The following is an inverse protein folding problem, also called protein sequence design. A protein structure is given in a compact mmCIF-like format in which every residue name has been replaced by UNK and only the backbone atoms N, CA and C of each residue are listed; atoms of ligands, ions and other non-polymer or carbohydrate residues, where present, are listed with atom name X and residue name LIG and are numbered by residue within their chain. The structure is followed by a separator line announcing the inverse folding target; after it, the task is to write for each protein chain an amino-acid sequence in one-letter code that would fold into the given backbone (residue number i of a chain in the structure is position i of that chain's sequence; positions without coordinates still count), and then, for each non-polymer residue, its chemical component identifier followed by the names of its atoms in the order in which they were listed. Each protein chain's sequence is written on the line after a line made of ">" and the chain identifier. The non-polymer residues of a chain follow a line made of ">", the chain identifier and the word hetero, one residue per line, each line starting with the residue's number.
data_IF_145147780370
#
_entry.id   IF_145147780370
#
_cell.length_a   1.000
_cell.length_b   1.000
_cell.length_c   1.000
_cell.angle_alpha   90.00
_cell.angle_beta   90.00
_cell.angle_gamma   90.00
#
_symmetry.space_group_name_H-M   'P 1'
#
loop_
_entity.id
_entity.type
_entity.pdbx_description
1 polymer ?
#
# COMPACT_ATOMS: atom_id res chain seq x y z
N UNK A 1 1.20 -1.97 7.34
CA UNK A 1 2.29 -1.63 6.99
C UNK A 1 3.57 -2.16 6.89
N UNK A 2 4.43 -2.75 6.12
CA UNK A 2 5.90 -2.37 6.20
C UNK A 2 6.29 -0.91 5.74
N UNK A 3 7.37 -0.95 6.52
CA UNK A 3 8.32 0.72 6.33
C UNK A 3 9.36 0.98 7.12
N UNK A 4 10.28 2.05 6.99
CA UNK A 4 10.69 2.37 7.53
C UNK A 4 10.22 4.29 7.77
N UNK A 5 10.41 4.93 8.91
CA UNK A 5 10.00 6.51 8.61
C UNK A 5 11.79 6.83 9.56
N UNK A 6 12.01 7.98 9.39
CA UNK A 6 13.60 8.75 9.36
C UNK A 6 13.61 9.58 9.80
N UNK A 7 13.64 10.79 11.23
CA UNK A 7 13.14 12.52 11.70
C UNK A 7 14.21 12.78 11.29
N UNK A 8 14.28 13.62 11.50
CA UNK A 8 15.33 14.95 11.99
C UNK A 8 14.34 15.99 12.43
N UNK A 9 14.78 15.92 13.78
CA UNK A 9 14.43 17.20 15.12
C UNK A 9 14.74 18.40 14.36
N UNK A 10 15.95 18.83 14.02
CA UNK A 10 16.27 20.26 13.80
C UNK A 10 16.31 20.83 12.48
N UNK A 11 15.30 20.06 11.49
CA UNK A 11 14.76 20.83 10.38
C UNK A 11 13.65 20.16 10.42
N UNK A 12 12.72 19.49 11.93
CA UNK A 12 11.28 19.22 11.53
C UNK A 12 10.54 18.27 10.48
N UNK A 13 11.79 17.83 10.13
CA UNK A 13 11.12 16.99 8.28
C UNK A 13 11.73 15.09 8.45
N UNK A 14 10.79 14.93 7.41
CA UNK A 14 11.47 13.08 8.12
C UNK A 14 11.59 12.51 6.52
N UNK A 15 11.80 11.27 6.28
CA UNK A 15 11.19 10.38 5.03
C UNK A 15 10.48 9.56 5.68
N UNK A 16 9.83 8.43 4.92
CA UNK A 16 8.72 7.51 4.88
C UNK A 16 8.85 7.08 3.62
N UNK A 17 9.73 5.86 4.11
CA UNK A 17 9.58 4.31 2.84
C UNK A 17 8.36 3.60 3.47
N UNK A 18 7.86 3.30 2.38
CA UNK A 18 6.58 2.26 2.57
C UNK A 18 7.26 0.56 1.18
N UNK A 19 7.16 -0.38 1.81
CA UNK A 19 7.85 -1.62 0.77
C UNK A 19 7.23 -3.04 1.00
N UNK A 20 7.17 -3.64 0.11
CA UNK A 20 6.89 -5.31 0.49
C UNK A 20 7.49 -5.91 1.38
N UNK A 21 8.89 -6.17 1.22
CA UNK A 21 10.14 -6.87 1.61
C UNK A 21 9.56 -7.94 3.12
N UNK A 22 9.36 -8.28 3.57
CA UNK A 22 9.57 -9.39 4.69
C UNK A 22 10.75 -8.79 5.53
N UNK A 23 10.23 -9.01 6.60
CA UNK A 23 11.45 -8.53 8.07
C UNK A 23 12.85 -7.30 7.29
N UNK A 24 12.26 -7.04 6.69
CA UNK A 24 13.30 -5.84 6.06
C UNK A 24 12.73 -4.07 6.96
N UNK A 25 14.00 -3.39 6.83
CA UNK A 25 15.39 -3.44 7.19
C UNK A 25 15.11 -4.28 8.45
N UNK A 26 16.15 -5.35 8.28
CA UNK A 26 16.81 -6.09 9.24
C UNK A 26 17.77 -5.26 10.57
N UNK A 27 16.97 -4.13 11.25
CA UNK A 27 18.01 -3.24 11.56
C UNK A 27 18.39 -4.03 13.29
N UNK A 28 18.01 -5.98 13.34
CA UNK A 28 18.06 -6.30 14.76
C UNK A 28 19.92 -6.82 14.11
N UNK A 29 20.14 -7.06 13.26
CA UNK A 29 21.79 -7.31 13.03
C UNK A 29 22.35 -6.25 12.71
N UNK A 30 24.12 -5.97 13.02
CA UNK A 30 24.78 -5.18 13.27
C UNK A 30 24.99 -4.63 11.83
N UNK A 31 24.84 -3.52 10.94
CA UNK A 31 25.17 -2.62 10.66
C UNK A 31 25.17 -3.16 8.97
N UNK A 32 24.71 -4.18 8.31
CA UNK A 32 24.91 -4.64 6.88
C UNK A 32 23.22 -4.14 6.40
N UNK A 33 23.01 -3.54 4.84
CA UNK A 33 21.69 -2.96 4.43
C UNK A 33 21.39 -4.24 3.56
N UNK A 34 20.69 -5.56 3.90
CA UNK A 34 20.78 -6.16 2.90
C UNK A 34 19.32 -6.59 3.01
N UNK A 35 18.48 -7.36 1.51
CA UNK A 35 17.26 -8.19 1.81
C UNK A 35 17.78 -9.63 2.32
N UNK A 36 16.75 -10.07 2.70
CA UNK A 36 16.31 -11.56 3.41
C UNK A 36 16.67 -12.34 2.07
N UNK A 37 17.78 -13.50 1.95
CA UNK A 37 18.22 -14.21 0.98
C UNK A 37 16.79 -14.97 0.40
N UNK A 38 16.03 -15.13 0.84
CA UNK A 38 15.05 -15.93 0.65
C UNK A 38 13.51 -14.59 -0.35
N UNK A 39 13.91 -13.43 0.06
CA UNK A 39 12.99 -12.67 -0.37
C UNK A 39 13.70 -11.95 -1.80
N UNK A 40 14.91 -12.52 -2.24
CA UNK A 40 15.77 -11.87 -3.55
C UNK A 40 15.04 -12.96 -4.56
N UNK A 41 14.23 -13.83 -4.47
CA UNK A 41 13.37 -14.98 -5.68
C UNK A 41 12.17 -14.17 -5.93
N UNK A 42 11.73 -13.28 -5.06
CA UNK A 42 10.48 -12.20 -5.13
C UNK A 42 10.66 -11.12 -6.21
N UNK A 43 9.36 -10.47 -6.51
CA UNK A 43 9.13 -9.44 -7.19
C UNK A 43 8.92 -8.40 -5.88
N UNK A 44 9.40 -7.00 -6.04
CA UNK A 44 8.99 -6.31 -4.69
C UNK A 44 8.77 -4.71 -5.49
N UNK A 45 8.21 -3.85 -4.36
CA UNK A 45 7.73 -2.72 -4.80
C UNK A 45 8.34 -2.24 -3.57
N UNK A 46 8.96 -0.89 -3.83
CA UNK A 46 9.35 0.39 -2.72
C UNK A 46 8.85 1.40 -2.97
N UNK A 47 8.10 2.45 -2.43
CA UNK A 47 8.20 4.25 -2.44
C UNK A 47 8.68 4.72 -1.68
N UNK A 48 9.79 5.72 -1.52
CA UNK A 48 10.41 7.07 -0.62
C UNK A 48 9.93 8.18 -0.86
N UNK A 49 9.27 8.70 0.52
CA UNK A 49 8.52 10.07 0.16
C UNK A 49 9.16 10.95 0.97
N UNK A 50 9.88 12.43 0.80
CA UNK A 50 10.72 13.01 1.97
C UNK A 50 9.44 14.30 2.26
N UNK A 51 9.00 13.82 3.43
CA UNK A 51 8.10 15.09 4.34
C UNK A 51 8.22 16.12 4.92
N UNK A 52 7.77 17.19 5.25
CA UNK A 52 7.55 17.84 6.19
C UNK A 52 6.93 17.38 7.24
N UNK A 53 7.33 18.52 8.51
CA UNK A 53 6.75 17.72 9.99
C UNK A 53 5.37 17.72 10.45
N UNK A 54 4.57 18.83 9.98
CA UNK A 54 3.34 18.18 9.23
C UNK A 54 2.73 17.30 8.39
N UNK A 55 3.34 16.88 7.19
CA UNK A 55 2.83 16.22 6.92
C UNK A 55 3.54 14.17 6.99
N UNK A 56 4.69 14.27 8.14
CA UNK A 56 4.83 13.24 8.84
C UNK A 56 3.57 13.52 9.68
N UNK A 57 3.00 14.24 10.24
CA UNK A 57 2.21 14.00 11.14
C UNK A 57 0.50 13.12 10.85
N UNK A 58 -0.09 13.33 9.56
CA UNK A 58 -1.04 12.81 8.73
C UNK A 58 -0.48 11.58 8.44
N UNK A 59 0.60 11.06 8.47
CA UNK A 59 1.52 10.13 8.35
C UNK A 59 1.37 8.88 9.69
N UNK A 60 1.38 9.72 10.88
CA UNK A 60 1.06 9.33 11.95
C UNK A 60 -0.60 8.99 12.13
N UNK A 61 -1.17 9.91 11.90
CA UNK A 61 -2.87 9.41 12.21
C UNK A 61 -3.13 8.18 10.90
N UNK A 62 -2.82 7.62 10.09
CA UNK A 62 -2.72 6.59 8.76
C UNK A 62 -1.98 5.57 10.13
N UNK A 63 -1.38 5.53 10.87
CA UNK A 63 0.09 4.47 11.14
C UNK A 63 -1.36 4.26 12.46
N UNK A 64 -1.93 5.03 13.09
CA UNK A 64 -3.04 5.30 14.67
C UNK A 64 -3.92 4.25 13.71
N UNK A 65 -4.78 4.44 12.61
CA UNK A 65 -5.35 3.28 11.67
C UNK A 65 -5.14 2.47 11.38
N UNK A 66 -3.84 1.65 10.97
CA UNK A 66 -3.61 0.83 10.41
C UNK A 66 -2.44 -0.27 11.44
N UNK A 67 -2.36 0.18 12.31
CA UNK A 67 -2.00 -0.85 13.39
C UNK A 67 -0.90 -1.35 13.34
N UNK A 68 0.61 -0.62 12.64
CA UNK A 68 1.53 -1.81 11.93
C UNK A 68 2.33 -2.27 13.14
N UNK A 69 3.19 -3.08 13.37
CA UNK A 69 4.16 -3.65 14.61
C UNK A 69 5.47 -3.05 14.20
N UNK A 70 5.52 -2.58 15.11
CA UNK A 70 6.95 -1.70 15.09
C UNK A 70 7.80 -2.83 15.62
N UNK A 71 9.29 -2.91 15.34
CA UNK A 71 10.05 -3.46 15.97
C UNK A 71 11.26 -2.98 16.19
N UNK A 72 11.64 -1.72 15.60
CA UNK A 72 12.93 -0.84 15.45
C UNK A 72 12.66 0.74 16.05
N UNK A 73 12.10 0.54 17.06
CA UNK A 73 11.53 2.22 17.25
C UNK A 73 13.00 2.85 18.39
N UNK A 74 13.44 4.08 17.35
CA UNK A 74 14.55 4.77 17.88
C UNK A 74 14.11 6.12 17.75
N UNK A 75 13.41 6.92 18.28
CA UNK A 75 12.95 8.18 18.17
C UNK A 75 13.04 9.40 19.64
N UNK A 76 12.99 10.55 19.11
CA UNK A 76 13.91 11.67 19.91
C UNK A 76 12.28 11.88 20.64
N UNK A 77 11.95 12.48 21.71
CA UNK A 77 11.01 12.55 22.45
C UNK A 77 10.43 13.98 21.82
N UNK A 78 11.57 14.97 21.44
CA UNK A 78 11.14 16.14 20.61
C UNK A 78 10.01 15.93 19.16
N UNK A 79 9.79 14.96 19.18
CA UNK A 79 9.22 14.35 18.10
C UNK A 79 7.49 14.95 18.08
N UNK A 80 7.31 14.08 19.96
CA UNK A 80 5.85 14.80 20.05
C UNK A 80 5.18 16.05 20.14
N UNK A 81 6.38 17.34 19.58
CA UNK A 81 6.24 18.57 19.71
C UNK A 81 5.61 19.19 18.22
N UNK A 82 6.17 18.29 17.32
CA UNK A 82 6.18 18.86 15.75
C UNK A 82 5.64 17.54 15.15
N UNK A 83 5.40 16.39 15.24
CA UNK A 83 4.59 15.57 14.67
C UNK A 83 3.83 14.31 15.58
N UNK A 84 2.81 14.99 16.92
CA UNK A 84 2.24 14.31 17.97
C UNK A 84 1.63 13.19 17.59
N UNK A 85 0.75 13.06 16.61
CA UNK A 85 0.30 11.73 16.21
C UNK A 85 0.99 10.42 15.85
N UNK A 86 2.07 11.02 15.22
CA UNK A 86 3.62 10.12 15.01
C UNK A 86 4.01 9.35 15.74
N UNK A 87 4.39 10.28 16.88
CA UNK A 87 4.91 9.91 18.03
C UNK A 87 4.08 9.24 18.90
N UNK A 88 2.96 9.71 19.15
CA UNK A 88 1.93 8.64 19.49
C UNK A 88 1.33 7.05 19.15
N UNK A 89 1.68 7.30 17.70
CA UNK A 89 1.63 6.05 16.79
C UNK A 89 2.72 5.27 17.42
N UNK A 90 3.66 5.75 16.82
CA UNK A 90 4.85 5.04 17.18
C UNK A 90 5.48 4.33 18.35
N UNK A 91 5.77 5.47 19.38
CA UNK A 91 6.44 5.15 20.69
C UNK A 91 5.52 4.80 21.63
N UNK A 92 4.28 5.42 21.85
CA UNK A 92 3.04 5.11 22.62
C UNK A 92 2.34 4.21 22.31
N UNK A 93 2.52 3.90 20.88
CA UNK A 93 1.33 2.58 20.80
C UNK A 93 -0.11 2.80 20.64
N UNK A 94 -0.27 3.96 20.25
CA UNK A 94 -1.78 4.80 20.62
C UNK A 94 -2.50 4.53 18.46
N UNK A 95 -3.37 3.47 19.02
CA UNK A 95 -4.33 2.99 17.96
C UNK A 95 -5.69 3.06 18.13
N UNK A 96 -6.01 3.54 16.98
CA UNK A 96 -7.33 3.75 16.63
C UNK A 96 -8.04 2.41 17.19
N UNK A 97 -9.50 2.65 17.86
CA UNK A 97 -10.41 1.34 18.22
C UNK A 97 -11.49 1.36 17.39
N UNK A 98 -11.43 2.31 16.77
CA UNK A 98 -12.94 2.35 15.69
C UNK A 98 -13.15 1.60 14.36
N UNK A 99 -13.73 1.23 13.66
CA UNK A 99 -14.19 0.21 12.30
C UNK A 99 -13.69 1.73 11.21
N UNK A 100 -12.75 1.61 10.66
CA UNK A 100 -12.72 2.77 9.54
C UNK A 100 -11.76 2.46 8.49
N UNK A 101 -12.08 3.01 7.29
CA UNK A 101 -11.32 3.55 6.48
C UNK A 101 -11.64 4.39 5.81
N UNK A 102 -10.01 5.31 5.64
CA UNK A 102 -9.86 6.74 5.49
C UNK A 102 -8.73 6.96 4.30
N UNK A 103 -9.15 7.93 3.54
CA UNK A 103 -8.05 8.89 3.00
C UNK A 103 -7.60 10.03 3.78
N UNK A 104 -6.13 10.40 3.35
CA UNK A 104 -5.36 11.74 3.51
C UNK A 104 -4.54 11.89 2.30
N UNK A 105 -4.77 13.34 2.28
CA UNK A 105 -3.85 13.91 1.34
C UNK A 105 -2.62 14.33 2.09
N UNK A 106 -1.47 13.95 1.29
CA UNK A 106 0.16 14.17 2.00
C UNK A 106 0.52 14.63 1.14
N UNK A 107 1.82 15.54 1.49
CA UNK A 107 2.71 16.41 0.10
C UNK A 107 4.10 16.20 0.29
N UNK A 108 5.09 15.54 -0.58
CA UNK A 108 6.37 16.00 -0.98
C UNK A 108 6.89 17.16 -0.33
N UNK A 109 8.12 17.47 0.38
CA UNK A 109 8.95 18.32 0.37
C UNK A 109 8.89 19.13 -1.42
N UNK A 110 8.97 18.00 -2.32
CA UNK A 110 9.02 18.72 -3.80
C UNK A 110 8.23 19.37 -4.41
N UNK A 111 6.78 19.34 -3.57
CA UNK A 111 5.77 19.55 -4.15
C UNK A 111 4.88 18.35 -4.62
N UNK A 112 5.17 17.09 -4.61
CA UNK A 112 4.42 16.07 -5.39
C UNK A 112 2.87 15.74 -4.40
N UNK A 113 2.32 15.54 -4.99
CA UNK A 113 0.85 15.54 -3.92
C UNK A 113 0.28 14.05 -4.04
N UNK A 114 -0.06 13.20 -2.94
CA UNK A 114 -0.13 11.79 -2.78
C UNK A 114 -1.70 11.90 -2.03
N UNK A 115 -2.10 10.93 -2.47
CA UNK A 115 -3.20 10.12 -1.63
C UNK A 115 -2.97 9.34 -0.31
N UNK A 116 -2.97 9.26 0.84
CA UNK A 116 -2.74 8.51 1.94
C UNK A 116 -3.37 7.30 1.90
N UNK A 117 -4.46 6.15 1.98
CA UNK A 117 -5.43 5.12 2.36
C UNK A 117 -4.31 4.54 3.75
N UNK A 118 -5.27 4.33 4.73
CA UNK A 118 -5.43 3.84 5.74
C UNK A 118 -7.12 3.01 5.98
N UNK A 119 -6.61 1.51 6.39
CA UNK A 119 -8.06 0.91 7.37
C UNK A 119 -7.33 0.14 8.55
N UNK A 120 -8.42 0.51 9.59
CA UNK A 120 -8.15 -0.55 10.55
C UNK A 120 -8.87 -1.86 10.62
N UNK A 121 -8.17 -2.66 11.71
CA UNK A 121 -8.78 -4.03 11.47
C UNK A 121 -10.08 -4.39 11.62
N UNK A 122 -10.54 -3.27 12.04
CA UNK A 122 -12.30 -3.64 12.61
C UNK A 122 -12.84 -3.18 11.47
N UNK A 123 -12.08 -2.60 10.28
CA UNK A 123 -13.10 -1.92 9.48
C UNK A 123 -13.45 -3.12 8.43
N UNK A 124 -13.16 -4.44 8.16
CA UNK A 124 -13.14 -5.62 7.48
C UNK A 124 -13.82 -5.72 6.32
N UNK A 125 -13.37 -4.49 5.69
CA UNK A 125 -13.42 -4.73 4.36
C UNK A 125 -12.42 -4.31 3.35
N UNK A 126 -12.19 -4.83 1.56
CA UNK A 126 -11.10 -4.57 1.23
C UNK A 126 -10.30 -3.14 0.96
N UNK A 127 -9.31 -3.30 1.03
CA UNK A 127 -8.61 -1.93 0.82
C UNK A 127 -8.56 -1.34 -0.63
N UNK A 128 -8.21 -2.17 -1.64
CA UNK A 128 -8.85 -2.31 -3.34
C UNK A 128 -9.92 -1.99 -3.67
N UNK A 129 -11.06 -2.80 -3.37
CA UNK A 129 -12.26 -2.55 -4.15
C UNK A 129 -13.07 -1.21 -3.32
N UNK A 130 -13.22 -1.18 -1.85
CA UNK A 130 -14.14 -0.66 -1.30
C UNK A 130 -13.69 0.57 -0.73
N UNK A 131 -12.36 1.05 -0.84
CA UNK A 131 -11.48 2.30 -0.64
C UNK A 131 -10.92 2.78 -1.45
N UNK A 132 -9.84 2.33 -2.52
CA UNK A 132 -9.49 3.07 -3.19
C UNK A 132 -9.95 3.14 -4.60
N UNK A 133 -10.45 1.97 -5.07
CA UNK A 133 -11.79 2.13 -6.48
C UNK A 133 -12.78 3.08 -6.37
N UNK A 134 -13.34 3.34 -5.09
CA UNK A 134 -14.34 4.12 -4.63
C UNK A 134 -13.86 5.28 -4.51
N UNK A 135 -12.93 5.93 -4.30
CA UNK A 135 -11.78 7.16 -4.12
C UNK A 135 -11.65 7.58 -4.71
N UNK A 136 -11.08 7.18 -5.86
CA UNK A 136 -10.55 7.57 -7.55
C UNK A 136 -11.62 7.17 -8.61
N UNK A 137 -12.68 6.68 -8.39
CA UNK A 137 -13.98 6.06 -9.47
C UNK A 137 -13.38 5.70 -10.41
N UNK A 138 -12.50 4.86 -10.14
CA UNK A 138 -11.92 4.03 -11.56
C UNK A 138 -11.77 2.85 -11.11
N UNK A 139 -11.28 1.92 -12.52
CA UNK A 139 -11.32 0.26 -12.27
C UNK A 139 -9.39 0.18 -12.10
N UNK A 140 -9.31 -0.56 -11.41
CA UNK A 140 -7.81 -1.15 -11.22
C UNK A 140 -7.38 -2.38 -11.53
N UNK A 141 -6.20 -2.22 -12.26
CA UNK A 141 -5.59 -3.28 -12.35
C UNK A 141 -4.78 -4.06 -10.60
N UNK A 142 -4.46 -4.63 -10.13
CA UNK A 142 -3.86 -4.87 -8.84
C UNK A 142 -2.94 -5.75 -8.73
N UNK A 143 -1.62 -5.68 -8.83
CA UNK A 143 -0.75 -6.61 -8.39
C UNK A 143 -1.08 -7.17 -6.80
N UNK A 144 -0.93 -8.25 -6.64
CA UNK A 144 -0.96 -8.71 -5.09
C UNK A 144 -0.90 -10.34 -5.00
N UNK A 145 -0.43 -10.25 -3.60
CA UNK A 145 0.34 -11.84 -3.30
C UNK A 145 -1.01 -12.40 -2.94
N UNK A 146 -1.02 -13.88 -3.17
CA UNK A 146 -2.32 -14.87 -2.78
C UNK A 146 -2.02 -16.32 -3.37
N UNK A 147 -2.27 -17.06 -2.16
CA UNK A 147 -2.43 -18.50 -2.22
C UNK A 147 -3.31 -19.34 -1.80
N UNK A 148 -4.54 -19.77 -2.23
CA UNK A 148 -5.23 -19.03 -3.81
C UNK A 148 -5.04 -17.29 -3.75
N UNK A 149 -5.72 -17.07 -5.14
CA UNK A 149 -5.55 -15.81 -5.43
C UNK A 149 -7.12 -15.94 -5.38
N UNK A 150 -8.02 -14.57 -4.96
CA UNK A 150 -9.49 -14.42 -5.20
C UNK A 150 -10.06 -13.70 -6.41
N UNK A 151 -10.82 -13.72 -6.75
CA UNK A 151 -11.20 -13.72 -8.13
C UNK A 151 -11.56 -12.55 -8.49
N UNK A 152 -11.53 -11.57 -9.68
CA UNK A 152 -11.78 -10.73 -10.16
C UNK A 152 -12.97 -10.04 -9.40
N UNK A 153 -13.49 -8.57 -8.80
CA UNK A 153 -14.80 -7.88 -8.56
C UNK A 153 -14.89 -7.56 -9.70
N UNK A 154 -15.90 -8.08 -10.12
CA UNK A 154 -16.52 -7.19 -11.07
C UNK A 154 -17.90 -6.16 -11.70
N UNK A 155 -17.39 -5.26 -11.51
CA UNK A 155 -18.69 -4.13 -11.78
C UNK A 155 -20.29 -4.31 -12.23
N UNK A 156 -20.87 -4.45 -11.52
CA UNK A 156 -22.17 -5.06 -11.51
C UNK A 156 -22.61 -6.08 -10.98
N UNK A 157 -21.85 -7.03 -10.50
CA UNK A 157 -21.87 -7.82 -9.60
C UNK A 157 -21.89 -7.24 -7.67
N UNK A 158 -22.54 -8.27 -7.36
CA UNK A 158 -22.60 -7.54 -5.62
C UNK A 158 -23.00 -6.27 -5.22
N UNK A 159 -23.11 -5.28 -6.29
CA UNK A 159 -23.08 -3.96 -6.05
C UNK A 159 -21.88 -3.10 -6.48
N UNK A 160 -21.09 -3.91 -6.61
CA UNK A 160 -19.78 -2.93 -6.86
C UNK A 160 -20.05 -1.91 -8.17
N UNK A 161 -19.12 -1.07 -8.17
CA UNK A 161 -19.18 0.34 -8.45
C UNK A 161 -18.12 -0.15 -9.97
N UNK A 162 -17.28 -0.25 -9.29
CA UNK A 162 -15.97 -0.20 -10.44
C UNK A 162 -15.38 -1.64 -10.30
N UNK A 163 -14.59 -2.31 -11.19
CA UNK A 163 -14.01 -3.71 -11.66
C UNK A 163 -12.44 -3.38 -11.08
N UNK A 164 -12.04 -4.36 -9.70
CA UNK A 164 -10.71 -4.75 -9.90
C UNK A 164 -10.48 -6.04 -9.84
N UNK A 165 -9.13 -6.00 -10.84
CA UNK A 165 -8.84 -7.70 -11.21
C UNK A 165 -6.99 -7.65 -10.72
N UNK A 166 -7.21 -8.69 -10.76
CA UNK A 166 -5.62 -9.12 -10.18
C UNK A 166 -4.47 -9.18 -11.26
N UNK A 167 -3.54 -8.75 -11.33
CA UNK A 167 -2.35 -8.61 -12.59
C UNK A 167 -1.93 -10.49 -12.30
N UNK A 168 -1.64 -10.86 -13.16
CA UNK A 168 -1.33 -12.22 -13.33
C UNK A 168 0.01 -12.51 -13.83
N UNK A 169 0.74 -11.57 -14.81
CA UNK A 169 2.28 -12.33 -15.35
C UNK A 169 2.71 -10.45 -15.31
N UNK A 170 3.87 -9.89 -15.20
CA UNK A 170 4.07 -8.48 -15.59
C UNK A 170 6.01 -9.05 -16.32
N UNK A 171 6.43 -8.34 -17.10
CA UNK A 171 7.26 -8.00 -17.52
C UNK A 171 8.11 -6.60 -17.69
N UNK A 172 9.18 -6.64 -17.11
CA UNK A 172 10.17 -5.45 -16.95
C UNK A 172 11.89 -6.49 -17.95
N UNK A 173 12.26 -5.10 -18.32
CA UNK A 173 13.57 -5.35 -18.99
C UNK A 173 14.03 -7.06 -19.42
N UNK A 174 12.79 -7.41 -20.09
CA UNK A 174 12.93 -9.27 -20.58
C UNK A 174 12.81 -10.42 -19.15
N UNK A 175 13.12 -9.90 -18.57
CA UNK A 175 12.43 -10.77 -17.11
C UNK A 175 10.82 -10.91 -17.36
N UNK A 176 10.45 -11.58 -17.05
CA UNK A 176 8.88 -11.97 -16.67
C UNK A 176 8.71 -13.08 -15.64
N UNK A 177 7.54 -12.95 -15.05
CA UNK A 177 7.14 -13.69 -14.00
C UNK A 177 5.87 -13.34 -13.38
N UNK A 178 5.09 -14.62 -12.93
CA UNK A 178 3.80 -14.38 -12.59
C UNK A 178 3.68 -13.83 -10.65
N UNK A 179 2.41 -13.42 -10.56
CA UNK A 179 1.90 -12.71 -9.50
C UNK A 179 2.44 -13.76 -8.38
N UNK A 180 2.42 -15.32 -8.79
CA UNK A 180 2.91 -16.26 -7.36
C UNK A 180 4.35 -16.06 -7.05
N UNK A 181 5.31 -15.67 -7.71
CA UNK A 181 6.98 -14.94 -7.24
C UNK A 181 6.49 -13.04 -7.45
N UNK A 182 5.38 -12.73 -7.06
CA UNK A 182 5.57 -11.27 -6.87
C UNK A 182 4.88 -11.09 -5.56
N UNK A 183 5.86 -10.38 -4.39
CA UNK A 183 5.67 -9.94 -3.08
C UNK A 183 5.13 -8.98 -3.11
N UNK A 184 5.16 -7.58 -4.11
CA UNK A 184 5.07 -6.31 -3.98
C UNK A 184 3.33 -6.61 -3.86
N UNK A 185 2.60 -5.22 -3.58
CA UNK A 185 1.53 -4.71 -3.76
C UNK A 185 1.31 -3.38 -4.24
N UNK A 186 0.73 -3.39 -5.91
CA UNK A 186 0.74 -1.99 -6.21
C UNK A 186 -0.50 -2.28 -7.05
N UNK A 187 -1.18 -1.07 -7.50
CA UNK A 187 -2.23 -0.84 -8.04
C UNK A 187 -2.05 0.40 -9.31
N UNK A 188 -2.46 0.30 -10.66
CA UNK A 188 -2.44 1.07 -11.39
C UNK A 188 -4.05 1.49 -11.75
N UNK A 189 -4.51 2.42 -11.82
CA UNK A 189 -6.33 2.65 -12.45
C UNK A 189 -6.08 1.92 -14.29
N UNK A 190 -7.15 2.04 -14.78
CA UNK A 190 -7.36 1.74 -15.99
C UNK A 190 -7.34 2.84 -17.53
N UNK A 191 -7.83 4.12 -16.49
CA UNK A 191 -8.01 5.41 -16.81
C UNK A 191 -7.47 6.75 -16.84
N UNK A 192 -6.99 6.37 -15.54
CA UNK A 192 -6.73 7.84 -14.86
C UNK A 192 -5.24 8.12 -14.08
N UNK A 193 -4.51 7.32 -14.84
CA UNK A 193 -3.00 8.00 -14.44
C UNK A 193 -2.89 7.72 -12.99
N UNK A 194 -3.61 6.83 -12.14
CA UNK A 194 -3.17 6.43 -10.64
C UNK A 194 -2.40 5.70 -10.33
N UNK A 195 -1.47 5.95 -9.54
CA UNK A 195 -0.35 4.59 -9.25
C UNK A 195 -0.59 4.34 -7.77
N UNK A 196 -0.65 3.19 -7.05
CA UNK A 196 -0.83 3.20 -5.62
C UNK A 196 0.14 2.03 -5.02
N UNK A 197 1.26 2.15 -4.29
CA UNK A 197 2.22 1.02 -3.33
C UNK A 197 1.44 0.60 -1.85
N UNK A 198 1.21 -0.33 -1.80
CA UNK A 198 0.20 -1.08 -1.17
C UNK A 198 0.87 -1.87 0.38
N UNK A 199 0.79 -2.40 1.06
CA UNK A 199 1.29 -2.82 2.12
C UNK A 199 0.13 -4.55 2.49
N UNK A 200 -1.45 -4.28 1.98
CA UNK A 200 -1.93 -5.27 2.02
C UNK A 200 -1.83 -5.48 1.03
N UNK A 201 -2.42 -6.88 0.75
CA UNK A 201 -2.69 -8.14 -0.78
C UNK A 201 -4.51 -7.96 -0.64
N UNK A 202 -4.76 -8.04 -1.78
CA UNK A 202 -6.09 -7.42 -2.42
C UNK A 202 -6.88 -8.96 -1.66
N UNK A 203 -6.30 -10.47 -1.14
CA UNK A 203 -7.85 -11.20 -0.73
C UNK A 203 -8.08 -11.21 0.54
N UNK A 204 -9.26 -11.45 0.72
CA UNK A 204 -10.97 -11.45 0.88
C UNK A 204 -10.07 -11.81 2.91
N UNK A 205 -9.15 -12.93 2.79
CA UNK A 205 -8.83 -13.07 4.17
C UNK A 205 -7.77 -11.94 5.14
N UNK A 206 -7.65 -11.13 4.54
CA UNK A 206 -6.81 -9.47 5.00
C UNK A 206 -7.70 -8.89 5.12
N UNK A 207 -9.04 -8.87 5.16
CA UNK A 207 -10.05 -7.94 5.04
C UNK A 207 -9.65 -6.96 6.69
N UNK A 208 -9.39 -8.46 7.29
CA UNK A 208 -9.27 -8.02 9.23
C UNK A 208 -7.85 -7.63 9.28
N UNK A 209 -7.07 -7.34 8.80
CA UNK A 209 -5.59 -6.76 9.09
C UNK A 209 -5.80 -5.11 8.85
N UNK A 210 -4.82 -4.36 9.19
CA UNK A 210 -5.06 -3.13 9.27
C UNK A 210 -3.72 -2.37 8.35
N UNK A 211 -3.72 -1.52 7.29
CA UNK A 211 -3.10 -1.19 6.51
C UNK A 211 -3.73 -0.38 5.60
N UNK A 212 -2.35 -0.10 4.50
CA UNK A 212 -2.81 0.88 3.33
C UNK A 212 -2.54 0.85 2.23
N UNK A 213 -2.28 1.83 1.40
CA UNK A 213 -1.50 2.35 0.18
C UNK A 213 -1.54 3.99 -0.02
N UNK A 214 -0.53 4.31 -0.44
CA UNK A 214 -0.10 5.53 -0.96
C UNK A 214 0.05 5.66 -2.17
N UNK A 215 -0.57 6.35 -2.84
CA UNK A 215 -1.21 6.61 -4.20
C UNK A 215 -0.70 7.83 -5.07
N UNK A 216 -0.47 8.01 -6.29
CA UNK A 216 -0.01 9.27 -7.04
C UNK A 216 -0.74 9.63 -8.49
N UNK A 217 -1.36 10.66 -8.77
CA UNK A 217 -1.86 11.00 -10.01
C UNK A 217 -0.56 11.26 -10.72
N UNK A 218 0.42 10.22 -11.38
CA UNK A 218 1.80 10.74 -12.07
C UNK A 218 1.24 9.88 -13.59
N UNK A 219 1.32 10.70 -15.06
CA UNK A 219 1.25 9.94 -16.36
C UNK A 219 2.23 8.91 -16.39
N UNK A 220 3.74 9.70 -15.88
CA UNK A 220 5.05 9.32 -16.48
C UNK A 220 4.92 7.42 -15.92
N UNK A 221 4.72 7.54 -14.61
CA UNK A 221 4.91 6.19 -13.09
C UNK A 221 3.78 5.80 -13.93
N UNK A 222 2.77 5.91 -13.95
CA UNK A 222 1.35 5.54 -14.49
C UNK A 222 1.73 4.17 -15.46
N UNK A 223 2.21 4.76 -16.69
CA UNK A 223 2.22 4.85 -18.04
C UNK A 223 3.68 3.41 -17.66
N UNK A 224 4.94 3.52 -17.15
CA UNK A 224 5.78 2.52 -16.27
C UNK A 224 5.25 1.33 -16.07
N UNK A 225 3.94 1.28 -14.82
CA UNK A 225 3.62 0.21 -14.14
C UNK A 225 2.60 -0.34 -15.30
N UNK A 226 1.65 0.27 -15.85
CA UNK A 226 0.89 -0.34 -17.40
C UNK A 226 1.58 -1.06 -17.83
N UNK A 227 2.66 -0.77 -18.48
CA UNK A 227 3.50 -1.10 -19.85
C UNK A 227 3.81 -2.93 -18.95
N UNK A 228 4.00 -2.93 -17.72
CA UNK A 228 4.33 -4.39 -17.32
C UNK A 228 3.50 -5.42 -17.06
N UNK A 229 2.24 -4.93 -17.53
CA UNK A 229 1.14 -5.66 -16.95
C UNK A 229 0.70 -7.11 -18.86
N UNK A 230 1.42 -7.73 -18.10
CA UNK A 230 1.07 -9.00 -19.13
C UNK A 230 -0.16 -9.83 -19.74
N UNK A 231 -0.55 -10.25 -18.00
CA UNK A 231 -1.66 -10.63 -18.26
C UNK A 231 -2.52 -10.40 -16.59
N UNK A 232 -3.77 -10.88 -16.85
CA UNK A 232 -4.45 -10.07 -15.63
C UNK A 232 -6.31 -10.59 -16.13
N UNK A 233 -6.80 -10.82 -14.85
CA UNK A 233 -7.99 -11.47 -14.31
C UNK A 233 -8.95 -11.07 -15.70
N UNK A 234 -9.71 -11.66 -16.43
CA UNK A 234 -10.99 -10.83 -16.83
C UNK A 234 -12.22 -11.06 -16.06
N UNK A 235 -13.09 -10.27 -15.80
CA UNK A 235 -14.53 -9.92 -15.68
C UNK A 235 -15.12 -11.00 -16.86
N UNK A 236 -15.53 -11.56 -16.61
CA UNK A 236 -16.50 -13.00 -17.83
C UNK A 236 -17.87 -11.93 -17.79
N UNK A 237 -17.99 -12.37 -19.41
CA UNK A 237 -19.89 -11.37 -19.13
C UNK A 237 -20.24 -13.15 -19.14
N UNK A 238 -21.72 -12.69 -18.16
CA UNK A 238 -22.24 -14.12 -18.04
C UNK A 238 -22.66 -14.98 -19.04
N UNK A 239 -22.11 -15.85 -19.79
CA UNK A 239 -22.35 -16.78 -20.30
C UNK A 239 -22.13 -18.36 -20.39
N UNK A 240 -22.40 -18.55 -19.25
CA UNK A 240 -23.59 -19.28 -19.18
C UNK A 240 -23.95 -19.53 -17.44
N UNK A 241 -25.74 -19.82 -17.94
CA UNK A 241 -26.57 -19.55 -16.56
C UNK A 241 -26.31 -20.70 -15.61
N UNK A 242 -25.36 -21.43 -13.88
CA UNK A 242 -25.26 -22.09 -13.19
C UNK A 242 -25.12 -21.07 -12.26
N UNK A 243 -26.46 -20.92 -11.80
CA UNK A 243 -26.42 -20.85 -10.32
C UNK A 243 -25.90 -21.73 -9.41
N UNK A 244 -24.95 -21.02 -8.35
CA UNK A 244 -24.98 -21.79 -6.97
C UNK A 244 -24.69 -20.56 -5.88
#
# INVERSE_FOLDING_TARGET
>A
MKGVVATDSATETGLWITHSVPEYPWILAEGEYEFPDDELVYGQSMMCISLEGSEMDVLGDAFSNDMPNYYGVSMPSSLSSWAPSLYASMVQDAHTTKAVGTSATIVSRGGDVFTLFSKSKKWNQNLWEDLVAVTYASDLYVETWGRPLDGPDCKGVDGLVYTVTNVRDVAVDGYAWSEGQDHSKWAVSMDSDIVCIGDINRMSSQMKRGGGAVCMQNSDVWHAFSEIIVDYDVCGTDTDGMTH
#
